data_IF_618218405982
#
_entry.id   IF_618218405982
#
_cell.length_a   1.000
_cell.length_b   1.000
_cell.length_c   1.000
_cell.angle_alpha   90.00
_cell.angle_beta   90.00
_cell.angle_gamma   90.00
#
_symmetry.space_group_name_H-M   'P 1'
#
loop_
_entity.id
_entity.type
_entity.pdbx_description
1 polymer ?
#
# COMPACT_ATOMS: atom_id res chain seq x y z
N UNK A 1 50.80 -36.47 37.80
CA UNK A 1 51.33 -36.07 36.30
C UNK A 1 49.72 -36.03 35.21
N UNK A 2 49.52 -34.77 35.15
CA UNK A 2 48.21 -34.35 34.70
C UNK A 2 48.35 -34.22 32.90
N UNK A 3 47.56 -34.81 32.28
CA UNK A 3 47.91 -35.42 30.88
C UNK A 3 47.79 -33.82 30.19
N UNK A 4 48.54 -33.39 29.51
CA UNK A 4 48.32 -32.55 28.53
C UNK A 4 47.13 -32.06 27.84
N UNK A 5 46.40 -33.19 27.73
CA UNK A 5 45.14 -33.10 26.94
C UNK A 5 43.81 -32.03 27.78
N UNK A 6 43.90 -32.50 29.02
CA UNK A 6 42.96 -31.33 30.59
C UNK A 6 43.37 -30.08 30.18
N UNK A 7 44.51 -29.62 29.77
CA UNK A 7 44.61 -28.20 30.22
C UNK A 7 44.55 -27.33 28.93
N UNK A 8 44.39 -28.28 27.80
CA UNK A 8 43.73 -27.28 26.63
C UNK A 8 42.05 -27.53 26.60
N UNK A 9 41.50 -28.27 26.90
CA UNK A 9 39.87 -28.39 27.17
C UNK A 9 39.95 -27.48 28.44
N UNK A 10 40.28 -26.89 29.67
CA UNK A 10 40.06 -26.01 30.05
C UNK A 10 40.50 -24.52 29.50
N UNK A 11 41.30 -23.87 29.06
CA UNK A 11 41.91 -23.04 28.49
C UNK A 11 40.45 -22.81 27.60
N UNK A 12 39.74 -23.56 26.40
CA UNK A 12 38.48 -23.65 25.45
C UNK A 12 37.85 -23.12 26.10
N UNK A 13 37.00 -23.97 27.36
CA UNK A 13 35.99 -23.44 28.19
C UNK A 13 36.08 -22.18 29.11
N UNK A 14 37.15 -21.94 29.18
CA UNK A 14 37.50 -20.45 29.87
C UNK A 14 37.29 -19.34 28.62
N UNK A 15 37.34 -19.41 27.40
CA UNK A 15 37.42 -18.81 26.25
C UNK A 15 36.31 -18.33 26.36
N UNK A 16 35.12 -19.83 25.95
CA UNK A 16 33.83 -19.34 25.82
C UNK A 16 32.76 -19.08 27.00
N UNK A 17 33.51 -18.94 28.23
CA UNK A 17 32.64 -18.76 29.05
C UNK A 17 32.98 -16.85 29.35
N UNK A 18 34.03 -16.39 28.92
CA UNK A 18 34.12 -14.59 28.74
C UNK A 18 33.34 -14.25 27.50
N UNK A 19 33.43 -14.85 27.18
CA UNK A 19 32.75 -14.55 25.55
C UNK A 19 31.02 -14.64 26.05
N UNK A 20 30.70 -15.72 26.44
CA UNK A 20 29.19 -15.44 27.08
C UNK A 20 29.08 -14.49 28.18
N UNK A 21 29.89 -14.36 29.14
CA UNK A 21 29.51 -13.40 29.79
C UNK A 21 29.57 -11.79 29.57
N UNK A 22 30.57 -11.39 28.20
CA UNK A 22 30.49 -10.20 27.66
C UNK A 22 29.09 -10.08 26.74
N UNK A 23 28.80 -11.11 26.20
CA UNK A 23 27.64 -11.22 25.44
C UNK A 23 26.04 -10.69 26.73
N UNK A 24 26.20 -11.27 28.21
CA UNK A 24 25.45 -11.27 29.02
C UNK A 24 25.37 -9.31 29.22
N UNK A 25 26.52 -8.84 29.32
CA UNK A 25 26.87 -7.30 29.96
C UNK A 25 26.85 -6.41 28.81
N UNK A 26 26.53 -6.60 27.69
CA UNK A 26 25.89 -6.06 26.70
C UNK A 26 24.69 -6.22 26.32
N UNK A 27 23.29 -5.80 26.75
CA UNK A 27 22.17 -6.12 26.62
C UNK A 27 21.31 -6.92 27.59
N UNK A 28 20.16 -6.32 27.76
CA UNK A 28 19.17 -5.31 27.08
C UNK A 28 18.68 -4.81 28.93
N UNK A 29 19.18 -3.46 29.24
CA UNK A 29 18.77 -3.02 30.95
C UNK A 29 17.05 -3.18 30.62
N UNK A 30 15.88 -3.10 30.90
CA UNK A 30 14.86 -2.33 31.91
C UNK A 30 14.78 -0.37 30.91
N UNK A 31 14.95 0.11 29.75
CA UNK A 31 15.16 1.68 29.61
C UNK A 31 13.62 1.51 28.97
N UNK A 32 13.33 2.51 29.96
CA UNK A 32 11.43 3.07 30.13
C UNK A 32 11.52 3.64 28.89
N UNK A 33 10.32 2.88 27.68
CA UNK A 33 9.73 3.50 26.86
C UNK A 33 9.17 4.71 27.32
N UNK A 34 9.29 6.39 27.09
CA UNK A 34 8.55 7.02 27.50
C UNK A 34 8.08 7.55 26.10
N UNK A 35 6.46 6.64 26.48
CA UNK A 35 5.28 6.86 25.68
C UNK A 35 5.41 8.53 25.68
N UNK A 36 5.67 9.21 24.45
CA UNK A 36 4.98 10.42 24.19
C UNK A 36 3.30 10.58 24.23
N UNK A 37 2.86 11.21 24.92
CA UNK A 37 1.37 11.47 25.51
C UNK A 37 1.09 12.96 24.41
N UNK A 38 0.77 12.27 23.52
CA UNK A 38 -0.01 13.40 22.26
C UNK A 38 -1.32 13.59 23.56
N UNK A 39 -1.48 14.83 24.13
CA UNK A 39 -2.39 15.77 23.98
C UNK A 39 -3.65 15.33 22.87
N UNK A 40 -4.30 14.16 23.10
CA UNK A 40 -5.22 14.33 22.62
C UNK A 40 -6.53 15.28 23.79
N UNK A 41 -6.30 16.80 23.36
CA UNK A 41 -7.70 17.60 23.63
C UNK A 41 -8.93 16.98 23.48
N UNK A 42 -9.33 17.06 24.72
CA UNK A 42 -11.00 16.58 25.39
C UNK A 42 -11.65 17.26 24.28
N UNK A 43 -13.03 16.67 23.97
CA UNK A 43 -14.07 16.84 23.99
C UNK A 43 -15.30 15.91 24.11
N UNK A 44 -15.54 15.36 25.03
CA UNK A 44 -17.26 14.80 25.60
C UNK A 44 -17.38 13.80 24.99
N UNK A 45 -17.33 12.48 25.50
CA UNK A 45 -18.66 11.07 25.21
C UNK A 45 -19.72 11.58 26.69
N UNK A 46 -20.72 12.09 25.74
CA UNK A 46 -22.29 12.25 26.74
C UNK A 46 -22.65 10.83 27.07
N UNK A 47 -22.26 9.80 28.15
CA UNK A 47 -23.15 9.07 28.40
C UNK A 47 -24.72 9.19 29.16
N UNK A 48 -25.25 8.82 27.91
CA UNK A 48 -26.64 8.65 28.13
C UNK A 48 -27.96 7.66 27.64
N UNK A 49 -27.65 6.61 28.58
CA UNK A 49 -29.12 5.63 28.71
C UNK A 49 -29.92 4.72 27.59
N UNK A 50 -29.39 3.23 27.74
CA UNK A 50 -30.27 2.26 27.76
C UNK A 50 -31.17 2.47 26.78
N UNK A 51 -30.94 1.37 25.77
CA UNK A 51 -32.14 0.64 25.06
C UNK A 51 -32.10 -0.28 24.59
N UNK A 52 -32.27 -1.74 24.94
CA UNK A 52 -32.66 -3.04 24.51
C UNK A 52 -31.63 -3.89 23.38
N UNK A 53 -30.74 -4.63 23.02
CA UNK A 53 -30.03 -5.47 22.37
C UNK A 53 -31.23 -5.87 21.66
N UNK A 54 -31.76 -6.02 19.93
CA UNK A 54 -32.13 -6.38 19.30
C UNK A 54 -31.52 -7.48 18.36
N UNK A 55 -31.32 -8.77 19.02
CA UNK A 55 -30.43 -9.51 17.82
C UNK A 55 -30.99 -9.16 15.79
N UNK A 56 -30.09 -8.32 15.47
CA UNK A 56 -30.18 -8.52 13.61
C UNK A 56 -29.75 -9.94 13.44
N UNK A 57 -30.83 -10.66 12.34
CA UNK A 57 -29.95 -12.01 12.07
C UNK A 57 -29.15 -11.71 10.88
N UNK A 58 -28.00 -12.93 10.89
CA UNK A 58 -27.50 -12.65 9.47
C UNK A 58 -28.28 -13.16 8.37
N UNK A 59 -28.20 -12.54 7.83
CA UNK A 59 -28.73 -12.53 6.03
C UNK A 59 -27.68 -12.05 4.92
N UNK A 60 -26.50 -12.68 4.32
CA UNK A 60 -25.66 -12.11 3.53
C UNK A 60 -26.41 -11.33 2.83
N UNK A 61 -25.85 -10.14 2.01
CA UNK A 61 -25.39 -9.54 1.32
C UNK A 61 -24.19 -8.89 1.54
N UNK A 62 -22.70 -9.03 1.08
CA UNK A 62 -21.93 -7.76 0.86
C UNK A 62 -22.17 -7.09 -0.54
N UNK A 63 -23.10 -5.82 0.12
CA UNK A 63 -23.34 -4.94 -1.67
C UNK A 63 -22.16 -4.50 -1.83
N UNK A 64 -21.36 -5.00 -2.68
CA UNK A 64 -20.41 -4.35 -3.50
C UNK A 64 -20.72 -2.82 -3.56
N UNK A 65 -19.66 -2.27 -3.00
CA UNK A 65 -20.36 -0.32 -2.53
C UNK A 65 -19.90 -0.11 -4.09
N UNK A 66 -21.04 0.62 -4.54
CA UNK A 66 -20.99 0.83 -5.82
C UNK A 66 -21.31 2.50 -5.84
N UNK A 67 -20.25 2.97 -6.13
CA UNK A 67 -20.40 4.38 -6.13
C UNK A 67 -21.15 4.70 -6.92
N UNK A 68 -21.85 5.90 -6.41
CA UNK A 68 -22.53 6.82 -7.04
C UNK A 68 -21.90 8.01 -7.71
N UNK A 69 -21.25 7.82 -8.51
CA UNK A 69 -21.10 8.70 -9.72
C UNK A 69 -21.50 9.83 -9.77
N UNK A 70 -21.66 11.07 -9.10
CA UNK A 70 -22.59 12.26 -9.22
C UNK A 70 -22.71 12.51 -11.05
N UNK A 71 -24.16 12.23 -11.24
CA UNK A 71 -24.58 12.58 -12.44
C UNK A 71 -24.00 14.29 -12.40
N UNK A 72 -24.04 14.98 -13.79
CA UNK A 72 -23.79 16.06 -14.18
C UNK A 72 -22.16 16.48 -13.99
N UNK A 73 -21.49 16.62 -14.91
CA UNK A 73 -20.17 16.95 -15.68
C UNK A 73 -20.54 17.73 -17.06
N UNK A 74 -19.70 18.88 -17.36
CA UNK A 74 -19.86 19.72 -18.21
C UNK A 74 -19.42 19.41 -19.27
N UNK A 75 -19.87 19.36 -20.57
CA UNK A 75 -19.22 19.51 -21.53
C UNK A 75 -17.73 19.14 -22.13
N UNK A 76 -17.11 17.90 -21.87
CA UNK A 76 -16.20 16.77 -21.39
C UNK A 76 -14.76 17.38 -22.08
N UNK A 77 -13.81 17.49 -21.11
CA UNK A 77 -12.61 17.39 -21.16
C UNK A 77 -12.21 15.92 -21.60
N UNK A 78 -11.32 16.17 -22.67
CA UNK A 78 -10.76 14.35 -23.51
C UNK A 78 -10.37 13.63 -22.32
N UNK A 79 -10.26 12.23 -22.25
CA UNK A 79 -9.96 11.40 -21.43
C UNK A 79 -8.13 11.40 -21.18
N UNK A 80 -7.67 11.14 -20.48
CA UNK A 80 -6.25 11.01 -20.49
C UNK A 80 -5.71 10.55 -21.85
N UNK A 81 -4.45 11.56 -22.55
CA UNK A 81 -4.05 10.59 -23.94
C UNK A 81 -5.23 11.15 -25.01
N UNK A 82 -6.22 11.74 -24.73
CA UNK A 82 -7.44 11.92 -26.27
C UNK A 82 -6.85 13.40 -26.31
N UNK A 83 -7.09 13.75 -27.48
CA UNK A 83 -6.94 15.27 -28.13
C UNK A 83 -8.19 15.42 -28.56
N UNK A 84 -8.78 16.64 -28.23
CA UNK A 84 -9.96 17.09 -28.77
C UNK A 84 -9.96 17.36 -30.44
N UNK A 85 -10.93 16.76 -30.99
CA UNK A 85 -11.35 17.38 -32.74
C UNK A 85 -12.74 17.42 -33.68
N UNK A 86 -12.88 18.04 -34.19
CA UNK A 86 -14.20 18.22 -34.91
C UNK A 86 -14.26 17.34 -36.05
N UNK A 87 -14.88 16.31 -36.41
CA UNK A 87 -14.87 15.81 -37.20
C UNK A 87 -15.43 16.70 -38.57
N UNK A 88 -16.00 15.57 -40.00
CA UNK A 88 -16.57 16.31 -41.06
C UNK A 88 -17.94 16.72 -40.91
N UNK A 89 -18.25 16.22 -40.34
CA UNK A 89 -19.79 16.94 -39.34
C UNK A 89 -20.44 17.79 -38.51
N UNK A 90 -18.83 18.21 -37.84
CA UNK A 90 -19.03 18.90 -36.59
C UNK A 90 -19.03 18.66 -35.53
N UNK A 91 -19.34 17.21 -35.25
CA UNK A 91 -19.18 16.67 -33.92
C UNK A 91 -18.21 16.81 -33.04
N UNK A 92 -17.96 16.97 -31.58
CA UNK A 92 -16.86 17.14 -31.12
C UNK A 92 -16.61 15.35 -30.95
N UNK A 93 -15.35 15.38 -31.35
CA UNK A 93 -14.96 14.08 -30.34
C UNK A 93 -13.55 14.21 -29.78
N UNK A 94 -13.08 12.98 -29.78
CA UNK A 94 -11.74 12.97 -28.55
C UNK A 94 -10.82 11.86 -29.40
N UNK A 95 -9.94 11.54 -30.00
CA UNK A 95 -8.98 10.87 -30.21
C UNK A 95 -7.97 10.71 -29.58
N UNK A 96 -7.65 8.90 -29.71
CA UNK A 96 -6.56 8.54 -28.76
C UNK A 96 -5.00 8.68 -28.99
N UNK A 97 -4.92 9.98 -29.42
CA UNK A 97 -3.24 10.33 -30.54
C UNK A 97 -3.31 11.77 -30.60
N UNK A 98 -2.37 12.41 -30.49
CA UNK A 98 -1.94 13.69 -30.09
C UNK A 98 -1.72 14.43 -31.82
N UNK A 99 -1.88 13.11 -32.60
CA UNK A 99 -1.14 13.78 -34.22
C UNK A 99 -2.51 13.72 -34.97
N UNK A 100 -4.12 14.58 -33.89
CA UNK A 100 -4.86 14.71 -34.91
C UNK A 100 -4.46 15.51 -36.01
N UNK A 101 -4.71 15.20 -37.70
CA UNK A 101 -4.95 16.37 -38.97
C UNK A 101 -5.90 17.04 -39.19
N UNK A 102 -5.92 18.86 -38.56
CA UNK A 102 -7.11 19.57 -38.47
C UNK A 102 -7.45 19.57 -39.89
N UNK A 103 -6.81 19.17 -41.28
CA UNK A 103 -7.32 19.43 -42.16
C UNK A 103 -8.26 18.14 -42.94
N UNK A 104 -7.74 16.75 -42.17
CA UNK A 104 -8.67 15.58 -42.81
C UNK A 104 -9.51 15.32 -42.11
N UNK A 105 -9.90 16.29 -40.98
CA UNK A 105 -10.73 15.87 -39.57
C UNK A 105 -10.73 14.13 -39.53
N UNK A 106 -9.93 13.81 -39.30
CA UNK A 106 -9.39 12.23 -39.20
C UNK A 106 -8.89 12.13 -38.20
N UNK A 107 -8.87 11.04 -37.27
CA UNK A 107 -8.39 10.86 -36.43
C UNK A 107 -7.55 9.00 -36.46
N UNK A 108 -6.53 9.79 -36.57
CA UNK A 108 -5.13 8.14 -37.21
C UNK A 108 -5.03 7.38 -36.06
N UNK A 109 -6.20 7.04 -34.73
CA UNK A 109 -5.84 6.17 -33.79
C UNK A 109 -6.66 5.03 -34.16
N UNK A 110 -5.84 3.57 -34.42
CA UNK A 110 -6.65 2.13 -34.96
C UNK A 110 -7.44 1.80 -33.47
N UNK A 111 -8.41 0.78 -33.75
CA UNK A 111 -9.22 0.30 -32.90
C UNK A 111 -10.37 0.88 -32.33
N UNK A 112 -11.49 0.33 -31.69
CA UNK A 112 -12.61 0.28 -31.56
C UNK A 112 -12.82 1.93 -30.61
N UNK A 113 -11.85 1.68 -29.63
CA UNK A 113 -11.68 2.48 -28.50
C UNK A 113 -10.65 4.00 -29.29
N UNK A 114 -10.28 3.99 -30.10
CA UNK A 114 -9.43 5.07 -30.80
C UNK A 114 -10.16 6.42 -31.05
N UNK A 115 -11.18 6.40 -30.98
CA UNK A 115 -11.98 7.70 -30.89
C UNK A 115 -13.30 7.76 -29.69
N UNK A 116 -13.23 8.26 -29.39
CA UNK A 116 -14.67 8.48 -28.97
C UNK A 116 -15.74 9.92 -28.51
N UNK A 117 -16.77 9.74 -28.46
CA UNK A 117 -17.70 10.91 -28.90
C UNK A 117 -17.97 11.80 -27.19
N UNK A 118 -18.11 13.28 -27.24
CA UNK A 118 -18.58 13.78 -26.29
C UNK A 118 -19.93 13.24 -25.95
N UNK A 119 -20.56 13.40 -26.64
CA UNK A 119 -22.01 13.37 -26.96
C UNK A 119 -22.79 11.52 -27.00
N UNK A 120 -23.62 11.24 -26.62
CA UNK A 120 -24.06 9.83 -26.66
C UNK A 120 -24.63 9.84 -28.49
N UNK A 121 -24.92 8.71 -28.64
CA UNK A 121 -25.31 8.31 -29.86
C UNK A 121 -24.73 8.65 -32.07
N UNK A 122 -23.29 9.30 -31.42
CA UNK A 122 -23.01 9.28 -32.52
C UNK A 122 -21.91 8.55 -33.56
N UNK A 123 -22.13 7.91 -34.73
CA UNK A 123 -21.89 7.22 -35.37
C UNK A 123 -20.73 7.14 -35.89
N UNK A 124 -20.02 6.05 -35.58
CA UNK A 124 -18.91 5.67 -36.15
C UNK A 124 -18.62 5.54 -37.90
N UNK A 125 -17.97 6.96 -38.09
CA UNK A 125 -17.81 7.06 -39.73
C UNK A 125 -16.69 6.22 -40.25
N UNK A 126 -15.64 5.55 -39.38
CA UNK A 126 -14.80 4.53 -39.70
C UNK A 126 -15.52 3.43 -39.89
N UNK A 127 -16.77 3.18 -39.51
CA UNK A 127 -17.14 1.95 -39.66
C UNK A 127 -17.68 1.57 -41.37
N UNK A 128 -17.10 0.62 -42.48
CA UNK A 128 -17.75 0.40 -43.57
C UNK A 128 -19.08 -0.74 -43.75
N UNK A 129 -19.00 -1.32 -42.61
CA UNK A 129 -19.84 -2.77 -43.11
C UNK A 129 -21.11 -2.66 -42.96
N UNK A 130 -21.83 -1.30 -43.26
CA UNK A 130 -23.58 -1.88 -43.04
C UNK A 130 -23.77 -1.92 -41.52
N UNK A 131 -23.72 -2.61 -40.51
CA UNK A 131 -24.03 -1.97 -38.92
C UNK A 131 -23.44 -0.57 -38.28
N UNK A 132 -24.86 -0.06 -37.83
CA UNK A 132 -25.06 1.06 -37.47
C UNK A 132 -24.33 0.84 -35.74
N UNK A 133 -22.64 1.19 -35.79
CA UNK A 133 -22.05 1.15 -34.90
C UNK A 133 -21.96 2.95 -34.04
N UNK A 134 -21.60 2.69 -33.31
CA UNK A 134 -21.36 4.43 -32.72
C UNK A 134 -20.12 3.86 -31.83
N UNK A 135 -19.78 5.43 -31.66
CA UNK A 135 -18.45 6.25 -31.17
C UNK A 135 -19.17 5.51 -29.24
N UNK A 136 -17.84 4.99 -28.50
CA UNK A 136 -18.04 5.05 -27.26
C UNK A 136 -17.91 6.56 -26.68
N UNK A 137 -18.77 6.57 -25.32
CA UNK A 137 -18.90 7.89 -24.66
C UNK A 137 -18.04 8.54 -23.98
N UNK A 138 -16.87 9.72 -24.22
CA UNK A 138 -15.48 9.66 -23.82
C UNK A 138 -15.53 9.86 -22.21
N UNK A 139 -17.05 10.25 -21.90
CA UNK A 139 -17.07 10.25 -20.00
C UNK A 139 -16.91 8.97 -19.35
N UNK A 140 -17.85 7.63 -20.37
CA UNK A 140 -17.23 6.03 -19.84
C UNK A 140 -16.08 5.91 -19.97
N UNK A 141 -15.47 5.93 -20.87
CA UNK A 141 -13.68 5.73 -21.10
C UNK A 141 -12.77 6.59 -19.90
N UNK A 142 -13.30 7.88 -19.67
CA UNK A 142 -12.87 8.86 -18.27
C UNK A 142 -12.60 8.00 -17.39
N UNK A 143 -13.93 7.41 -16.89
CA UNK A 143 -14.57 6.62 -15.82
C UNK A 143 -13.83 5.56 -15.16
N UNK A 144 -13.24 5.18 -16.46
CA UNK A 144 -12.61 3.59 -16.60
C UNK A 144 -11.18 3.88 -16.04
N UNK A 145 -10.88 5.03 -17.24
CA UNK A 145 -9.27 5.32 -16.73
C UNK A 145 -9.01 5.81 -15.18
N UNK A 146 -10.00 6.40 -14.45
CA UNK A 146 -10.11 6.67 -13.76
C UNK A 146 -10.26 5.96 -12.05
N UNK A 147 -11.15 4.54 -12.60
CA UNK A 147 -11.23 3.57 -11.99
C UNK A 147 -10.05 2.32 -11.68
N UNK A 148 -9.59 2.80 -13.02
CA UNK A 148 -8.16 1.91 -13.09
C UNK A 148 -6.57 2.33 -12.54
N UNK A 149 -6.87 3.84 -12.48
CA UNK A 149 -5.77 4.45 -11.68
C UNK A 149 -6.06 4.61 -10.40
N UNK A 150 -6.99 4.12 -10.07
CA UNK A 150 -7.56 4.23 -8.49
C UNK A 150 -6.80 3.37 -7.71
N UNK A 151 -7.50 2.29 -8.67
CA UNK A 151 -6.85 0.61 -8.13
C UNK A 151 -5.46 0.46 -8.11
N UNK A 152 -4.84 1.14 -8.82
CA UNK A 152 -3.25 1.06 -9.09
C UNK A 152 -2.61 2.13 -8.02
N UNK A 153 -2.96 2.90 -7.79
CA UNK A 153 -2.13 4.32 -7.79
C UNK A 153 -2.82 4.94 -6.02
N UNK A 154 -3.99 4.34 -5.57
CA UNK A 154 -4.68 5.12 -4.01
C UNK A 154 -4.96 3.97 -3.16
N UNK A 155 -4.68 3.77 -2.23
CA UNK A 155 -4.56 3.02 -0.93
C UNK A 155 -6.16 2.81 -0.80
N UNK A 156 -6.52 1.86 -0.43
CA UNK A 156 -7.97 1.63 -0.16
C UNK A 156 -9.00 2.78 0.66
N UNK A 157 -8.19 3.24 1.73
CA UNK A 157 -8.64 4.22 2.51
C UNK A 157 -8.96 5.32 1.86
N UNK A 158 -8.01 5.99 0.74
CA UNK A 158 -7.99 7.23 -0.38
C UNK A 158 -8.84 6.66 -1.73
N UNK A 159 -9.45 6.22 -2.15
CA UNK A 159 -9.90 5.41 -3.20
C UNK A 159 -10.04 6.44 -4.89
N UNK A 160 -10.44 7.58 -4.38
CA UNK A 160 -10.25 8.67 -5.02
C UNK A 160 -9.26 9.25 -6.04
N UNK A 161 -8.87 9.04 -6.95
CA UNK A 161 -7.64 9.55 -7.77
C UNK A 161 -7.94 11.09 -8.48
N UNK A 162 -7.24 11.79 -8.12
CA UNK A 162 -6.59 13.38 -8.65
C UNK A 162 -5.73 13.11 -9.09
N UNK A 163 -5.58 13.56 -10.59
CA UNK A 163 -4.70 14.18 -11.27
C UNK A 163 -4.06 15.46 -10.88
N UNK A 164 -2.89 15.83 -10.65
CA UNK A 164 -2.27 16.94 -10.27
C UNK A 164 -1.73 17.52 -11.28
N UNK A 165 -1.74 19.12 -11.53
CA UNK A 165 -1.02 19.89 -12.45
C UNK A 165 0.79 19.77 -12.82
N UNK A 166 1.45 19.19 -13.15
CA UNK A 166 2.46 18.94 -13.12
C UNK A 166 3.45 17.56 -12.79
N UNK A 167 4.08 17.01 -14.04
CA UNK A 167 5.32 16.05 -13.14
C UNK A 167 4.88 14.80 -12.59
N UNK A 168 3.68 14.51 -13.56
CA UNK A 168 2.86 12.94 -12.84
C UNK A 168 2.70 13.07 -11.31
N UNK A 169 2.38 14.15 -10.96
CA UNK A 169 2.46 13.91 -8.92
C UNK A 169 0.43 13.72 -8.84
N UNK A 170 0.24 12.74 -8.07
CA UNK A 170 -1.37 12.66 -8.00
C UNK A 170 -1.87 12.82 -6.57
N UNK A 171 -2.81 12.89 -6.41
CA UNK A 171 -3.50 13.10 -4.84
C UNK A 171 -4.85 12.00 -4.89
N UNK A 172 -4.85 11.47 -3.97
CA UNK A 172 -5.68 9.99 -3.41
C UNK A 172 -6.45 10.87 -2.45
N UNK A 173 -8.23 10.64 -2.63
CA UNK A 173 -8.79 11.09 -1.36
C UNK A 173 -10.06 10.38 -0.56
N UNK A 174 -9.75 10.52 0.99
CA UNK A 174 -10.79 9.69 1.02
C UNK A 174 -12.02 9.54 1.06
N UNK A 175 -12.82 10.76 0.44
CA UNK A 175 -13.98 10.67 -0.19
C UNK A 175 -14.37 11.64 -1.76
N UNK A 176 -15.21 12.19 -2.32
CA UNK A 176 -15.53 12.58 -3.83
C UNK A 176 -14.54 13.76 -3.83
N UNK A 177 -13.81 13.81 -4.94
CA UNK A 177 -13.02 15.15 -5.26
C UNK A 177 -14.20 16.46 -5.27
N UNK A 178 -13.30 17.28 -5.21
CA UNK A 178 -14.43 18.60 -5.19
C UNK A 178 -14.93 18.84 -6.85
N UNK A 179 -15.41 19.93 -7.04
CA UNK A 179 -16.60 20.54 -8.02
C UNK A 179 -15.82 20.96 -9.35
N UNK A 180 -14.68 20.75 -8.62
CA UNK A 180 -13.14 21.44 -9.69
C UNK A 180 -11.64 20.20 -10.28
N UNK A 181 -12.17 18.73 -9.74
CA UNK A 181 -11.66 18.16 -9.68
C UNK A 181 -10.08 17.57 -9.61
N UNK A 182 -9.86 19.15 -8.80
CA UNK A 182 -8.26 19.57 -8.42
C UNK A 182 -7.88 18.87 -7.10
N UNK A 183 -9.12 18.78 -6.30
CA UNK A 183 -8.54 18.90 -4.50
C UNK A 183 -9.73 18.06 -4.38
N UNK A 184 -9.85 16.93 -3.13
CA UNK A 184 -10.40 15.96 -2.13
C UNK A 184 -11.73 17.45 -1.42
N UNK A 185 -12.82 16.60 -1.52
CA UNK A 185 -14.11 17.75 -0.47
C UNK A 185 -13.57 17.13 0.83
N UNK A 186 -13.30 16.30 0.89
CA UNK A 186 -12.75 15.57 2.87
C UNK A 186 -10.88 16.64 2.80
N UNK A 187 -10.50 17.03 3.66
CA UNK A 187 -9.27 17.17 4.36
C UNK A 187 -8.41 15.63 4.66
N UNK A 188 -8.95 14.50 4.48
CA UNK A 188 -8.49 13.37 4.82
C UNK A 188 -7.80 12.59 3.32
N UNK A 189 -6.52 13.39 3.09
CA UNK A 189 -5.89 12.29 1.58
C UNK A 189 -4.43 12.36 1.69
N UNK A 190 -4.01 11.71 0.89
CA UNK A 190 -2.18 11.45 0.59
C UNK A 190 -2.07 11.92 -0.58
N UNK A 191 -0.76 12.14 -0.98
CA UNK A 191 -0.11 12.62 -2.00
C UNK A 191 0.85 12.06 -2.41
N UNK A 192 0.97 11.77 -4.09
CA UNK A 192 2.13 11.12 -4.12
C UNK A 192 3.34 11.50 -4.05
N UNK A 193 4.58 10.81 -3.78
CA UNK A 193 5.80 11.08 -3.79
C UNK A 193 6.58 12.31 -5.14
N UNK A 194 7.13 13.25 -4.13
CA UNK A 194 8.13 14.43 -5.53
C UNK A 194 9.23 13.70 -5.33
N UNK A 195 9.51 14.37 -6.24
CA UNK A 195 11.30 14.37 -6.83
C UNK A 195 11.97 14.71 -5.52
N UNK A 196 12.78 13.56 -4.84
CA UNK A 196 13.80 13.59 -3.73
C UNK A 196 13.37 13.44 -2.51
N UNK A 197 11.90 12.70 -2.57
CA UNK A 197 10.93 12.64 -1.49
C UNK A 197 10.87 11.04 -2.06
N UNK A 198 11.24 9.84 -0.76
CA UNK A 198 10.89 8.52 -0.42
C UNK A 198 9.81 8.32 0.57
N UNK A 199 9.36 6.72 0.33
CA UNK A 199 8.23 6.19 1.28
C UNK A 199 8.74 6.38 2.39
N UNK A 200 9.89 6.63 3.22
CA UNK A 200 10.10 6.41 4.56
C UNK A 200 9.99 7.79 5.15
N UNK A 201 10.73 8.95 4.74
CA UNK A 201 10.88 10.33 5.04
C UNK A 201 9.73 10.96 4.98
N UNK A 202 8.49 10.56 3.94
CA UNK A 202 7.51 11.33 3.72
C UNK A 202 6.26 10.73 4.31
N UNK A 203 5.66 10.55 5.19
CA UNK A 203 4.86 9.29 6.04
C UNK A 203 3.68 9.36 5.70
N UNK A 204 2.82 11.10 5.24
CA UNK A 204 1.41 11.17 4.32
C UNK A 204 1.56 10.38 2.91
N UNK A 205 2.54 10.26 2.48
CA UNK A 205 2.57 10.13 0.96
C UNK A 205 1.56 8.69 0.71
N UNK A 206 1.28 8.55 -0.38
CA UNK A 206 0.51 7.40 -1.17
C UNK A 206 0.67 6.24 -1.43
N UNK A 207 1.81 6.01 -2.00
CA UNK A 207 3.32 4.99 -1.37
C UNK A 207 3.09 4.44 -0.41
N UNK A 208 3.43 5.37 0.47
CA UNK A 208 3.76 4.48 2.18
C UNK A 208 2.51 4.19 2.43
N UNK A 209 1.21 4.68 2.30
CA UNK A 209 0.36 4.33 2.59
C UNK A 209 -0.40 2.31 2.02
N UNK A 210 -0.06 2.85 0.66
CA UNK A 210 -0.16 1.80 -0.16
C UNK A 210 0.88 0.32 0.40
N UNK A 211 2.48 0.73 0.58
CA UNK A 211 3.03 -0.33 1.48
C UNK A 211 2.52 -0.77 2.16
N UNK A 212 1.46 0.19 3.78
CA UNK A 212 1.21 -0.32 4.77
C UNK A 212 -0.09 -1.38 4.47
N UNK A 213 -1.02 -1.18 3.25
CA UNK A 213 -1.70 -1.74 3.28
C UNK A 213 -1.32 -3.53 2.87
N UNK A 214 -0.32 -3.64 1.84
CA UNK A 214 0.38 -4.89 1.72
C UNK A 214 1.21 -5.47 2.93
N UNK A 215 1.79 -5.00 3.96
CA UNK A 215 2.32 -5.16 5.05
C UNK A 215 1.71 -6.46 5.89
N UNK A 216 2.08 -7.86 6.37
CA UNK A 216 1.92 -8.53 6.96
C UNK A 216 2.29 -9.22 8.30
N UNK A 217 2.21 -8.58 9.65
CA UNK A 217 2.87 -8.99 10.09
C UNK A 217 2.46 -10.65 10.86
N UNK A 218 3.62 -11.65 11.13
CA UNK A 218 3.45 -12.88 11.60
C UNK A 218 2.51 -12.90 12.82
N UNK A 219 1.60 -13.98 12.88
CA UNK A 219 1.25 -14.16 14.45
C UNK A 219 1.79 -13.74 15.62
N UNK A 220 1.46 -13.08 16.41
CA UNK A 220 1.81 -12.32 17.81
C UNK A 220 2.87 -11.44 17.92
N UNK A 221 2.86 -10.98 16.43
CA UNK A 221 3.31 -9.40 16.31
C UNK A 221 2.21 -8.80 16.19
N UNK A 222 2.40 -7.17 16.27
CA UNK A 222 1.57 -6.22 15.53
C UNK A 222 2.22 -5.31 15.03
N UNK A 223 1.69 -4.57 14.11
CA UNK A 223 2.35 -3.65 12.57
C UNK A 223 2.06 -2.17 13.68
N UNK A 224 3.44 -1.67 14.00
CA UNK A 224 3.90 -0.35 14.44
C UNK A 224 3.94 -0.06 13.01
N UNK A 225 3.33 0.95 11.83
CA UNK A 225 3.10 2.24 10.78
C UNK A 225 4.68 2.81 11.09
N UNK A 226 4.71 3.50 12.30
CA UNK A 226 6.18 4.56 12.16
C UNK A 226 6.89 3.80 13.41
N UNK A 227 7.93 3.40 12.87
CA UNK A 227 9.05 3.86 13.83
C UNK A 227 10.43 4.30 13.46
N UNK A 228 10.59 5.36 14.15
CA UNK A 228 12.13 6.01 13.69
C UNK A 228 13.42 5.01 13.87
N UNK A 229 14.16 5.20 12.65
CA UNK A 229 15.50 4.05 13.02
C UNK A 229 16.38 5.18 14.42
N UNK A 230 17.74 3.85 14.05
CA UNK A 230 18.28 4.32 15.00
C UNK A 230 19.48 4.60 15.08
N UNK A 231 20.20 4.54 13.82
CA UNK A 231 21.61 4.18 12.69
C UNK A 231 21.66 5.10 12.27
N UNK A 232 23.04 6.12 11.82
CA UNK A 232 23.28 7.07 11.20
C UNK A 232 22.41 7.00 10.06
N UNK A 233 22.40 5.88 9.17
CA UNK A 233 21.37 5.93 7.74
C UNK A 233 20.03 5.53 7.90
N UNK A 234 19.32 5.54 9.03
CA UNK A 234 17.65 5.66 9.23
C UNK A 234 16.92 6.70 10.20
N UNK A 235 17.76 6.90 10.97
CA UNK A 235 17.52 7.81 11.72
C UNK A 235 16.50 8.99 11.32
N UNK A 236 16.32 9.61 10.63
CA UNK A 236 14.78 10.18 9.71
C UNK A 236 13.96 9.21 9.53
N UNK A 237 14.23 8.06 8.49
CA UNK A 237 13.33 7.24 7.69
C UNK A 237 12.53 6.73 9.28
N UNK A 238 10.85 7.09 8.59
CA UNK A 238 10.17 6.24 9.77
C UNK A 238 9.59 5.05 9.43
N UNK A 239 9.80 3.90 9.34
CA UNK A 239 10.17 2.19 8.88
C UNK A 239 8.55 1.90 9.48
N UNK A 240 8.20 1.01 8.58
CA UNK A 240 7.04 0.08 9.46
C UNK A 240 7.36 -1.42 9.76
N UNK A 241 7.44 -1.64 11.20
CA UNK A 241 8.04 -2.74 11.50
C UNK A 241 7.24 -3.57 12.77
N UNK A 242 7.34 -4.90 12.21
CA UNK A 242 6.30 -5.73 13.01
C UNK A 242 7.25 -6.12 14.54
N UNK A 243 6.08 -5.39 15.34
CA UNK A 243 6.71 -5.81 16.95
C UNK A 243 6.28 -6.95 17.68
N UNK A 244 6.70 -7.97 18.11
CA UNK A 244 6.19 -9.32 19.05
C UNK A 244 6.93 -9.19 20.45
N UNK A 245 6.44 -10.17 20.99
CA UNK A 245 7.29 -10.47 22.43
C UNK A 245 8.70 -11.12 22.40
N UNK A 246 8.75 -11.77 21.57
CA UNK A 246 10.03 -12.51 20.99
C UNK A 246 11.41 -11.65 20.52
N UNK A 247 10.79 -10.44 19.84
CA UNK A 247 11.44 -10.05 18.66
C UNK A 247 10.68 -9.04 17.94
N UNK A 248 11.52 -8.23 16.82
CA UNK A 248 10.72 -6.92 16.11
C UNK A 248 11.33 -7.95 14.90
N UNK A 249 10.14 -7.90 13.44
CA UNK A 249 10.96 -8.09 12.04
C UNK A 249 10.69 -7.11 10.96
N UNK A 250 10.63 -7.05 10.05
CA UNK A 250 10.27 -6.46 8.61
C UNK A 250 9.86 -7.32 7.96
N UNK A 251 8.06 -6.43 7.40
CA UNK A 251 8.24 -7.28 6.22
C UNK A 251 9.69 -7.53 5.28
N UNK A 252 9.01 -8.09 4.39
CA UNK A 252 9.70 -8.47 3.48
C UNK A 252 9.65 -7.08 2.22
N UNK A 253 8.82 -6.77 1.75
CA UNK A 253 8.35 -5.31 1.15
C UNK A 253 9.08 -3.99 1.65
N UNK A 254 9.37 -3.64 2.78
CA UNK A 254 9.94 -2.82 3.47
C UNK A 254 11.73 -2.92 3.49
N UNK A 255 11.92 -4.51 3.86
CA UNK A 255 13.39 -4.76 3.26
C UNK A 255 13.51 -4.29 2.17
N UNK A 256 13.21 -5.01 1.06
CA UNK A 256 13.35 -4.23 -0.22
C UNK A 256 13.34 -2.95 -0.56
N UNK A 257 12.33 -1.95 -0.48
CA UNK A 257 12.71 -1.00 -0.07
C UNK A 257 13.92 -0.36 0.58
N UNK A 258 13.91 -0.63 1.32
CA UNK A 258 15.26 0.01 2.15
C UNK A 258 16.16 -0.66 1.19
N UNK A 259 16.94 -1.84 0.87
CA UNK A 259 17.37 -2.16 0.02
C UNK A 259 17.68 -1.55 -1.55
N UNK A 260 16.51 -0.84 -2.12
CA UNK A 260 16.61 -0.08 -3.36
C UNK A 260 16.37 1.61 -3.22
N UNK A 261 16.79 1.90 -1.87
CA UNK A 261 17.52 3.44 -0.65
C UNK A 261 18.39 3.42 -0.70
N UNK A 262 18.92 2.14 -0.79
CA UNK A 262 20.66 2.33 -0.21
C UNK A 262 20.68 2.12 1.06
N UNK A 263 19.68 1.52 2.26
CA UNK A 263 19.76 1.56 3.48
C UNK A 263 20.18 0.42 4.10
N UNK A 264 20.22 -0.51 3.60
CA UNK A 264 20.54 -1.73 4.11
C UNK A 264 21.05 -3.03 3.01
N UNK A 265 22.23 -2.44 2.17
CA UNK A 265 22.87 -2.88 1.64
C UNK A 265 23.97 -4.20 2.13
N UNK A 266 24.29 -3.85 3.13
CA UNK A 266 25.13 -5.08 3.97
C UNK A 266 24.81 -6.03 4.45
N UNK A 267 23.11 -6.55 4.32
CA UNK A 267 22.21 -7.20 5.04
C UNK A 267 21.78 -8.35 3.84
N UNK A 268 21.65 -9.79 4.60
CA UNK A 268 21.50 -10.74 3.30
C UNK A 268 19.77 -10.83 4.16
N UNK A 269 18.81 -10.08 3.23
CA UNK A 269 17.38 -10.39 3.94
C UNK A 269 17.07 -11.77 4.18
N UNK A 270 17.37 -12.69 3.11
CA UNK A 270 17.09 -14.24 2.60
C UNK A 270 17.32 -15.01 4.03
N UNK A 271 18.31 -14.53 4.92
CA UNK A 271 18.77 -14.82 6.01
C UNK A 271 18.79 -14.94 7.11
N UNK A 272 17.96 -13.05 7.15
CA UNK A 272 18.14 -12.26 8.45
C UNK A 272 16.77 -12.68 8.83
N UNK A 273 16.99 -12.44 10.72
CA UNK A 273 15.77 -12.65 11.43
C UNK A 273 15.23 -11.75 11.27
N UNK A 274 15.72 -10.52 11.14
CA UNK A 274 14.76 -9.01 10.47
C UNK A 274 13.72 -9.31 9.93
N UNK A 275 13.89 -10.45 8.64
CA UNK A 275 12.72 -10.24 7.90
C UNK A 275 11.70 -11.00 8.86
N UNK A 276 10.35 -10.47 8.58
CA UNK A 276 9.23 -11.36 9.24
C UNK A 276 9.18 -12.85 8.90
N UNK A 277 9.11 -13.25 7.47
CA UNK A 277 9.14 -14.62 6.78
C UNK A 277 10.26 -15.58 7.83
N UNK A 278 11.59 -15.14 8.12
CA UNK A 278 12.07 -15.99 8.84
C UNK A 278 12.18 -15.72 10.22
N UNK A 279 11.79 -14.71 10.98
CA UNK A 279 11.16 -14.85 12.34
C UNK A 279 9.84 -15.84 12.20
N UNK A 280 9.38 -15.78 11.63
CA UNK A 280 8.01 -16.82 11.48
C UNK A 280 8.57 -18.09 11.30
N UNK A 281 9.18 -18.58 10.52
CA UNK A 281 9.79 -19.83 10.62
C UNK A 281 10.38 -20.22 11.71
N UNK A 282 11.67 -19.52 12.43
CA UNK A 282 12.01 -19.94 13.87
C UNK A 282 11.66 -19.57 15.32
N UNK A 283 10.30 -18.37 14.91
CA UNK A 283 9.60 -18.71 16.54
C UNK A 283 8.15 -19.32 16.62
N UNK A 284 7.87 -19.02 15.69
CA UNK A 284 6.04 -19.55 15.00
C UNK A 284 6.01 -21.00 14.59
N UNK A 285 6.48 -21.18 13.67
CA UNK A 285 6.08 -22.68 13.10
C UNK A 285 7.01 -23.79 13.71
N UNK A 286 8.39 -23.38 13.98
CA UNK A 286 9.29 -24.53 15.57
C UNK A 286 8.34 -25.09 16.13
N UNK A 287 7.37 -23.69 17.22
CA UNK A 287 6.69 -24.51 18.10
C UNK A 287 5.54 -24.55 18.00
N UNK A 288 4.46 -24.54 16.38
CA UNK A 288 3.64 -25.29 16.44
C UNK A 288 4.37 -27.10 15.91
N UNK A 289 5.11 -27.41 15.80
CA UNK A 289 6.40 -28.62 15.39
C UNK A 289 6.55 -29.15 16.72
N UNK A 290 7.10 -28.53 17.52
CA UNK A 290 7.14 -29.11 18.81
C UNK A 290 5.59 -29.38 19.82
N UNK A 291 5.16 -28.56 19.75
CA UNK A 291 3.64 -29.26 20.02
C UNK A 291 2.33 -30.21 19.71
N UNK A 292 2.96 -30.59 18.21
CA UNK A 292 2.16 -31.52 17.50
C UNK A 292 3.27 -33.19 18.01
N UNK A 293 4.54 -32.48 17.83
CA UNK A 293 4.94 -34.00 18.76
C UNK A 293 5.01 -34.45 19.77
N UNK A 294 4.33 -33.26 20.60
CA UNK A 294 3.73 -34.19 22.15
C UNK A 294 2.82 -34.74 21.90
N UNK A 295 1.56 -34.46 20.98
CA UNK A 295 0.24 -34.91 21.18
C UNK A 295 0.38 -36.42 20.11
N UNK A 296 1.68 -36.65 20.06
CA UNK A 296 1.58 -38.10 19.14
C UNK A 296 2.71 -39.34 19.79
N UNK A 297 3.62 -38.84 20.79
CA UNK A 297 3.60 -39.56 22.19
C UNK A 297 3.12 -40.44 22.71
N UNK A 298 3.28 -41.48 22.53
CA UNK A 298 2.00 -42.88 22.49
C UNK A 298 1.40 -43.23 23.65
N UNK A 299 -0.07 -43.44 23.34
CA UNK A 299 -0.46 -43.93 24.43
C UNK A 299 -0.43 -45.80 23.92
N UNK A 300 0.52 -46.26 24.52
CA UNK A 300 0.43 -47.95 24.26
C UNK A 300 2.04 -48.08 25.63
N UNK A 301 1.17 -48.17 27.02
CA UNK A 301 2.13 -49.04 28.02
C UNK A 301 1.24 -49.70 28.43
N UNK A 302 0.15 -51.02 28.03
CA UNK A 302 -0.13 -51.76 28.31
C UNK A 302 0.31 -53.45 28.66
#
# INVERSE_FOLDING_TARGET
MIPPTYILLGIGFVGILIVLMFATSMGVSNGALKAVQINTGVDQYDTAAGRVAKPIPRNQVVKKASYILSHILPVGQCPTGYTVFNDVMGNSLCCASSRVDPYSHSCPANGADGICAMSPGIEDSRNVSGDVRHYPLCQDIAKQQQAERSGRLCPRRYPTYIALPGAGQHKCCAGPASPGGTDCMSTKSCLSLGQGQNVFNTPSSCEKALMLEKIQCPPGTNLVPDMKGTSSRTKDASLPICVGVTGNCFDKTVLQTMRDLGLLLDINIDKNILNCDIYNKVYNDRVMTESQAETVAPADLS
#
